data_IF_438628577926
#
_entry.id   IF_438628577926
#
_cell.length_a   1.000
_cell.length_b   1.000
_cell.length_c   1.000
_cell.angle_alpha   90.00
_cell.angle_beta   90.00
_cell.angle_gamma   90.00
#
_symmetry.space_group_name_H-M   'P 1'
#
loop_
_entity.id
_entity.type
_entity.pdbx_description
1 polymer ?
#
# COMPACT_ATOMS: atom_id res chain seq x y z
N UNK A 1 17.09 -9.58 5.70
CA UNK A 1 16.63 -8.52 4.93
C UNK A 1 15.21 -7.96 5.42
N UNK A 2 14.41 -6.75 5.71
CA UNK A 2 13.52 -6.74 6.13
C UNK A 2 11.85 -6.58 5.40
N UNK A 3 12.12 -6.72 3.81
CA UNK A 3 11.05 -6.95 3.14
C UNK A 3 12.11 -7.49 1.93
N UNK A 4 11.05 -7.60 0.60
CA UNK A 4 12.09 -7.99 -1.07
C UNK A 4 12.76 -6.95 -1.75
N UNK A 5 13.39 -6.83 -2.34
CA UNK A 5 13.93 -5.88 -3.24
C UNK A 5 12.92 -5.47 -4.57
N UNK A 6 12.47 -6.24 -4.73
CA UNK A 6 11.03 -6.02 -6.04
C UNK A 6 10.38 -5.15 -5.17
N UNK A 7 10.45 -4.59 -4.19
CA UNK A 7 9.34 -3.65 -3.65
C UNK A 7 9.58 -2.40 -3.91
N UNK A 8 10.33 -2.24 -3.19
CA UNK A 8 11.44 -0.71 -3.67
C UNK A 8 11.38 -0.65 -4.89
N UNK A 9 12.01 -1.52 -5.69
CA UNK A 9 12.22 -1.34 -7.41
C UNK A 9 10.48 -0.78 -7.90
N UNK A 10 9.37 -0.71 -7.68
CA UNK A 10 8.10 -0.57 -8.15
C UNK A 10 8.28 1.24 -7.86
N UNK A 11 8.72 1.54 -6.93
CA UNK A 11 8.88 3.03 -6.41
C UNK A 11 10.71 4.00 -7.07
N UNK A 12 11.30 2.71 -6.94
CA UNK A 12 12.51 3.44 -7.69
C UNK A 12 12.78 4.81 -8.89
N UNK A 13 13.27 5.78 -8.27
CA UNK A 13 13.71 7.04 -8.49
C UNK A 13 12.06 8.02 -8.00
N UNK A 14 11.27 7.54 -7.57
CA UNK A 14 10.30 8.01 -7.34
C UNK A 14 10.04 8.38 -5.66
N UNK A 15 10.96 7.83 -4.74
CA UNK A 15 11.03 8.56 -3.43
C UNK A 15 11.83 9.78 -3.57
N UNK A 16 11.11 10.45 -2.20
CA UNK A 16 11.20 11.53 -1.92
C UNK A 16 11.34 12.14 -0.45
N UNK A 17 12.46 12.63 0.09
CA UNK A 17 12.59 12.61 1.57
C UNK A 17 11.56 14.29 2.28
N UNK A 18 11.24 14.87 1.30
CA UNK A 18 10.41 15.97 1.57
C UNK A 18 8.54 15.52 1.48
N UNK A 19 8.89 13.97 1.47
CA UNK A 19 7.41 13.50 1.06
C UNK A 19 6.05 13.86 1.93
N UNK A 20 6.24 14.34 3.72
CA UNK A 20 5.50 14.98 4.59
C UNK A 20 4.98 16.25 3.94
N UNK A 21 5.43 16.85 3.28
CA UNK A 21 4.82 17.83 2.64
C UNK A 21 3.92 17.82 1.08
N UNK A 22 3.88 16.40 0.44
CA UNK A 22 3.09 16.24 -0.13
C UNK A 22 1.63 16.14 -0.15
N UNK A 23 0.88 16.60 -0.68
CA UNK A 23 -0.76 16.48 -0.64
C UNK A 23 -1.08 14.82 -0.41
N UNK A 24 -1.89 13.96 -0.21
CA UNK A 24 -1.85 13.22 0.10
C UNK A 24 -2.39 12.00 -1.49
N UNK A 25 -3.47 13.04 -2.39
CA UNK A 25 -3.70 12.70 -3.57
C UNK A 25 -2.67 12.52 -4.33
N UNK A 26 -1.97 13.63 -4.06
CA UNK A 26 -0.16 13.60 -5.11
C UNK A 26 0.93 12.50 -5.17
N UNK A 27 0.65 12.38 -3.72
CA UNK A 27 1.39 10.66 -3.23
C UNK A 27 1.16 9.75 -3.71
N UNK A 28 -0.23 9.64 -3.63
CA UNK A 28 -1.34 8.12 -4.33
C UNK A 28 -1.16 8.13 -5.79
N UNK A 29 -1.41 9.55 -6.82
CA UNK A 29 -0.97 9.33 -7.70
C UNK A 29 0.69 9.03 -8.19
N UNK A 30 2.28 9.44 -7.37
CA UNK A 30 3.03 8.69 -7.54
C UNK A 30 3.56 7.36 -7.14
N UNK A 31 2.34 6.51 -6.77
CA UNK A 31 2.38 5.08 -6.71
C UNK A 31 2.87 4.96 -4.67
N UNK A 32 2.18 5.82 -4.15
CA UNK A 32 2.84 5.71 -2.43
C UNK A 32 1.25 6.01 -1.62
N UNK A 33 0.71 5.34 -0.60
CA UNK A 33 -0.59 5.50 0.01
C UNK A 33 -0.23 6.33 1.02
N UNK A 34 0.63 7.36 1.59
CA UNK A 34 0.46 8.50 1.77
C UNK A 34 1.91 8.97 1.54
N UNK A 35 2.16 10.13 1.86
CA UNK A 35 3.57 11.15 1.81
C UNK A 35 4.18 10.46 2.82
N UNK A 36 4.17 9.98 4.06
CA UNK A 36 4.99 9.17 4.62
C UNK A 36 5.76 8.40 3.95
N UNK A 37 5.06 7.18 3.31
CA UNK A 37 5.28 5.87 2.63
C UNK A 37 6.67 6.58 1.60
N UNK A 38 6.51 7.96 1.01
CA UNK A 38 6.91 8.49 -0.16
C UNK A 38 8.34 8.65 0.20
N UNK A 39 8.66 9.17 1.87
CA UNK A 39 9.38 9.07 2.27
C UNK A 39 10.95 8.73 2.09
N UNK A 40 10.84 6.98 2.43
CA UNK A 40 11.74 6.07 1.91
C UNK A 40 11.06 4.37 1.78
N UNK A 41 11.99 3.59 1.02
CA UNK A 41 10.94 2.40 1.15
C UNK A 41 10.76 1.73 2.03
N UNK A 42 11.33 1.93 3.28
CA UNK A 42 11.16 0.99 4.71
C UNK A 42 9.75 2.02 4.95
N UNK A 43 9.49 2.87 4.81
CA UNK A 43 8.29 3.64 5.40
C UNK A 43 7.44 3.37 4.29
N UNK A 44 7.59 3.19 3.07
CA UNK A 44 6.84 2.80 1.97
C UNK A 44 6.35 1.22 2.43
N UNK A 45 6.51 0.33 2.78
CA UNK A 45 6.37 -1.00 2.90
C UNK A 45 5.40 -1.07 4.15
N UNK A 46 6.27 -0.37 5.65
CA UNK A 46 5.62 -0.10 6.90
C UNK A 46 4.20 0.41 6.57
N UNK A 47 3.93 1.39 6.03
CA UNK A 47 2.74 2.09 5.95
C UNK A 47 1.82 1.75 4.88
N UNK A 48 2.18 0.81 3.97
CA UNK A 48 0.89 -0.12 2.84
C UNK A 48 0.76 -0.93 3.75
N UNK A 49 1.42 -1.85 4.41
CA UNK A 49 1.10 -2.73 5.00
C UNK A 49 0.17 -2.76 5.96
N UNK A 50 0.24 -1.32 7.26
CA UNK A 50 -0.30 -0.81 8.41
C UNK A 50 -2.08 -0.54 7.30
N UNK A 51 -1.76 0.30 6.11
CA UNK A 51 -3.17 0.56 5.37
C UNK A 51 -3.80 -0.42 5.02
N UNK A 52 -3.49 -1.57 4.62
CA UNK A 52 -3.65 -2.72 4.39
C UNK A 52 -4.93 -3.37 5.36
N UNK A 53 -3.99 -3.63 6.86
CA UNK A 53 -4.50 -4.23 7.51
C UNK A 53 -5.44 -3.74 8.43
N UNK A 54 -5.46 -2.44 8.38
CA UNK A 54 -6.29 -1.14 9.25
C UNK A 54 -7.76 -1.17 8.18
N UNK A 55 -7.76 -1.73 6.76
CA UNK A 55 -8.48 -1.69 6.34
C UNK A 55 -9.44 -3.41 6.00
N UNK A 56 -10.96 -3.45 5.31
CA UNK A 56 -11.08 -5.06 4.42
C UNK A 56 -10.51 -4.76 3.43
N UNK A 57 -10.39 -5.59 2.58
CA UNK A 57 -10.09 -5.53 1.25
C UNK A 57 -10.56 -4.72 0.11
N UNK A 58 -12.03 -5.04 0.46
CA UNK A 58 -13.19 -3.72 -0.34
C UNK A 58 -12.56 -2.83 0.04
N UNK A 59 -12.62 -2.14 1.25
CA UNK A 59 -12.27 -0.58 1.92
C UNK A 59 -11.13 -0.19 1.26
N UNK A 60 -9.30 -1.13 1.06
CA UNK A 60 -8.24 -0.48 0.83
C UNK A 60 -8.74 -0.67 -1.02
N UNK A 61 -9.51 -1.16 -1.46
CA UNK A 61 -9.62 -1.00 -3.02
C UNK A 61 -10.19 0.47 -3.43
N UNK A 62 -11.51 0.58 -2.58
CA UNK A 62 -12.02 1.81 -2.80
C UNK A 62 -11.09 2.72 -2.83
N UNK A 63 -9.97 2.76 -1.62
CA UNK A 63 -9.35 4.13 -1.77
C UNK A 63 -8.10 4.12 -2.95
N UNK A 64 -7.75 2.84 -3.63
CA UNK A 64 -7.42 2.55 -4.96
C UNK A 64 -7.91 3.14 -5.67
N UNK A 65 -9.54 2.63 -5.87
CA UNK A 65 -10.10 3.51 -7.20
C UNK A 65 -10.48 4.93 -7.04
N UNK A 66 -10.11 5.74 -5.53
CA UNK A 66 -10.41 6.90 -6.08
C UNK A 66 -8.84 7.64 -6.38
N UNK A 67 -8.20 6.84 -6.83
CA UNK A 67 -6.91 7.75 -7.79
C UNK A 67 -7.01 8.00 -9.07
N UNK A 68 -6.96 9.14 -9.11
CA UNK A 68 -7.74 9.83 -10.68
C UNK A 68 -6.68 9.24 -11.47
N UNK A 69 -7.32 9.02 -12.77
CA UNK A 69 -6.12 8.70 -13.94
C UNK A 69 -5.08 9.48 -14.25
N UNK A 70 -4.53 9.30 -14.78
CA UNK A 70 -2.86 10.10 -15.83
C UNK A 70 -3.36 11.13 -17.15
N UNK A 71 -4.15 9.46 -18.04
CA UNK A 71 -5.01 10.00 -18.85
C UNK A 71 -6.03 8.70 -19.30
N UNK A 72 -6.80 8.54 -20.26
CA UNK A 72 -7.73 7.59 -20.63
C UNK A 72 -7.35 6.43 -20.24
N UNK A 73 -7.30 5.10 -19.17
CA UNK A 73 -6.98 3.68 -19.46
C UNK A 73 -6.01 3.96 -18.51
N UNK A 74 -5.16 4.63 -18.32
CA UNK A 74 -3.65 5.03 -17.73
C UNK A 74 -3.57 5.19 -15.79
N UNK A 75 -3.24 4.50 -15.10
CA UNK A 75 -3.50 5.02 -13.64
C UNK A 75 -2.21 4.47 -13.25
N UNK A 76 -1.04 5.07 -13.09
CA UNK A 76 0.18 4.82 -12.38
C UNK A 76 0.41 4.58 -11.44
N UNK A 77 -0.06 5.62 -10.73
CA UNK A 77 -0.41 5.25 -8.73
C UNK A 77 -1.22 4.15 -8.52
N UNK A 78 -1.91 4.12 -9.24
CA UNK A 78 -2.95 2.67 -8.98
C UNK A 78 -2.14 1.38 -9.02
N UNK A 79 -1.84 1.42 -10.36
CA UNK A 79 -0.98 0.43 -10.90
C UNK A 79 0.57 -0.21 -9.86
N UNK A 80 1.13 0.65 -9.84
CA UNK A 80 2.47 0.71 -8.91
C UNK A 80 1.49 0.21 -7.02
N UNK A 81 0.88 0.54 -6.84
CA UNK A 81 -0.15 0.31 -5.70
C UNK A 81 -0.51 -1.49 -5.26
N UNK A 82 -1.05 -1.37 -6.69
CA UNK A 82 -1.47 -3.04 -6.56
C UNK A 82 -0.52 -3.75 -6.57
N UNK A 83 1.00 -3.33 -7.76
CA UNK A 83 1.70 -4.33 -7.38
C UNK A 83 2.49 -4.35 -6.47
N UNK A 84 2.66 -3.50 -5.72
CA UNK A 84 3.17 -3.65 -4.23
C UNK A 84 2.79 -4.34 -3.31
N UNK A 85 1.06 -4.46 -3.31
CA UNK A 85 0.29 -5.47 -2.69
C UNK A 85 0.30 -6.34 -2.78
N UNK A 86 0.63 -7.10 -3.95
CA UNK A 86 0.93 -8.39 -4.34
C UNK A 86 2.11 -8.69 -3.85
N UNK A 87 3.48 -8.29 -4.19
CA UNK A 87 4.26 -8.13 -3.35
C UNK A 87 4.26 -8.11 -1.75
N UNK A 88 3.70 -7.75 -1.24
CA UNK A 88 3.58 -7.54 0.27
C UNK A 88 2.81 -9.22 0.80
N UNK A 89 1.77 -9.05 -0.38
CA UNK A 89 0.90 -10.71 0.21
C UNK A 89 1.95 -12.19 0.16
N UNK A 90 3.02 -11.80 -1.52
CA UNK A 90 3.80 -12.75 -1.43
C UNK A 90 4.90 -12.87 -0.19
N UNK A 91 5.07 -11.82 0.19
CA UNK A 91 6.35 -11.65 1.42
C UNK A 91 6.08 -12.47 2.36
N UNK A 92 4.57 -12.37 3.00
CA UNK A 92 4.42 -12.48 4.01
C UNK A 92 4.03 -14.16 4.30
N UNK A 93 2.81 -14.57 3.17
CA UNK A 93 3.19 -15.93 3.25
C UNK A 93 4.80 -16.73 2.46
N UNK A 94 5.83 -16.63 2.23
CA UNK A 94 6.95 -17.01 1.93
C UNK A 94 7.67 -16.83 2.52
N UNK A 95 7.88 -15.81 3.61
CA UNK A 95 8.97 -15.39 4.15
C UNK A 95 8.48 -15.90 5.88
N UNK A 96 6.88 -16.03 5.87
CA UNK A 96 6.55 -15.76 7.46
C UNK A 96 5.61 -16.88 7.35
N UNK A 97 5.13 -17.41 6.71
CA UNK A 97 3.74 -18.46 6.28
C UNK A 97 2.29 -18.17 6.77
N UNK A 98 1.81 -17.06 6.48
CA UNK A 98 0.79 -15.77 7.00
C UNK A 98 0.16 -16.07 5.25
N UNK A 99 -1.45 -16.35 5.68
CA UNK A 99 -1.90 -16.26 4.29
C UNK A 99 -2.63 -14.11 5.08
N UNK A 100 -1.37 -13.27 4.15
CA UNK A 100 -1.89 -12.07 4.35
C UNK A 100 -3.52 -11.39 4.64
N UNK A 101 -4.14 -12.42 3.26
CA UNK A 101 -5.65 -12.00 3.05
C UNK A 101 -6.58 -12.42 4.04
N UNK A 102 -6.08 -13.77 4.74
CA UNK A 102 -6.58 -14.15 5.94
C UNK A 102 -6.52 -13.34 7.21
N UNK A 103 -5.34 -12.45 7.67
CA UNK A 103 -5.20 -12.10 8.13
C UNK A 103 -6.07 -10.77 8.26
N UNK A 104 -5.75 -9.89 7.24
CA UNK A 104 -6.69 -8.50 6.73
C UNK A 104 -7.54 -9.03 6.73
N UNK A 105 -8.77 -9.98 6.60
CA UNK A 105 -10.33 -10.58 7.15
C UNK A 105 -10.33 -9.98 8.54
N UNK A 106 -9.08 -11.03 9.42
CA UNK A 106 -9.55 -11.14 10.74
C UNK A 106 -9.49 -9.75 11.49
N UNK A 107 -8.65 -9.10 11.06
CA UNK A 107 -7.93 -7.48 11.56
C UNK A 107 -9.66 -6.61 11.44
N UNK A 108 -9.99 -6.91 10.03
CA UNK A 108 -11.48 -6.23 10.06
C UNK A 108 -12.59 -6.51 10.66
N UNK A 109 -13.04 -7.82 10.87
CA UNK A 109 -13.62 -8.54 11.37
C UNK A 109 -13.69 -7.93 13.24
N UNK A 110 -12.58 -8.02 13.56
CA UNK A 110 -12.31 -7.51 15.25
C UNK A 110 -12.26 -5.98 15.11
N UNK A 111 -11.92 -5.29 14.25
CA UNK A 111 -12.42 -3.80 14.35
C UNK A 111 -13.78 -3.77 14.15
N UNK A 112 -14.68 -4.67 13.52
CA UNK A 112 -16.42 -4.20 13.27
C UNK A 112 -16.60 -4.63 14.78
N UNK A 113 -16.34 -5.73 15.57
CA UNK A 113 -16.40 -6.46 16.47
C UNK A 113 -17.04 -5.37 17.64
N UNK A 114 -15.54 -4.38 17.75
CA UNK A 114 -15.29 -3.18 19.00
C UNK A 114 -16.53 -2.17 18.37
N UNK A 115 -17.19 -1.96 17.29
CA UNK A 115 -17.95 -0.94 16.84
C UNK A 115 -19.54 -1.04 17.54
N UNK A 116 -19.73 -2.28 17.83
CA UNK A 116 -21.25 -2.82 18.30
C UNK A 116 -21.24 -3.03 19.82
#
# INVERSE_FOLDING_TARGET
>A
MMYPLEFEMVSAGSYNSAGLSVAQAEARKAGFITGYGMTSPNEDFATLVATMLSNSKEQFDAILETIPEDSPGVNVGKARLKEKENIIVAYFLQAWNIDFRELQKKTSEAKLALMN
#
